data_IF_790327136397
#
_entry.id   IF_790327136397
#
_cell.length_a   1.000
_cell.length_b   1.000
_cell.length_c   1.000
_cell.angle_alpha   90.00
_cell.angle_beta   90.00
_cell.angle_gamma   90.00
#
_symmetry.space_group_name_H-M   'P 1'
#
loop_
_entity.id
_entity.type
_entity.pdbx_description
1 polymer ?
#
# COMPACT_ATOMS: atom_id res chain seq x y z
N UNK A 1 -22.63 -14.61 -50.30
CA UNK A 1 -21.40 -15.88 -49.96
C UNK A 1 -20.81 -15.25 -49.19
N UNK A 2 -20.90 -15.05 -47.70
CA UNK A 2 -20.57 -15.75 -46.63
C UNK A 2 -18.96 -15.69 -46.97
N UNK A 3 -18.54 -14.50 -46.14
CA UNK A 3 -17.98 -14.60 -44.59
C UNK A 3 -16.32 -14.96 -45.01
N UNK A 4 -15.56 -13.75 -44.15
CA UNK A 4 -13.99 -14.20 -43.37
C UNK A 4 -13.38 -13.31 -42.46
N UNK A 5 -13.98 -13.54 -41.47
CA UNK A 5 -13.66 -12.93 -40.21
C UNK A 5 -12.03 -13.03 -40.00
N UNK A 6 -11.39 -11.70 -39.18
CA UNK A 6 -10.00 -11.55 -39.16
C UNK A 6 -9.51 -10.76 -38.11
N UNK A 7 -9.91 -10.90 -37.00
CA UNK A 7 -9.39 -10.75 -35.70
C UNK A 7 -8.45 -9.46 -35.60
N UNK A 8 -9.16 -8.76 -34.76
CA UNK A 8 -8.30 -7.23 -33.74
C UNK A 8 -7.46 -8.48 -32.62
N UNK A 9 -6.28 -8.15 -32.94
CA UNK A 9 -5.19 -8.92 -31.65
C UNK A 9 -5.68 -7.90 -30.99
N UNK A 10 -6.15 -7.82 -29.86
CA UNK A 10 -6.74 -7.73 -28.70
C UNK A 10 -4.78 -8.06 -27.65
N UNK A 11 -4.19 -7.11 -27.97
CA UNK A 11 -2.76 -7.45 -27.28
C UNK A 11 -3.48 -6.49 -25.84
N UNK A 12 -4.40 -6.66 -25.15
CA UNK A 12 -4.46 -6.01 -23.60
C UNK A 12 -4.09 -6.87 -22.34
N UNK A 13 -3.26 -6.36 -21.99
CA UNK A 13 -3.17 -6.71 -20.87
C UNK A 13 -2.79 -7.86 -19.80
N UNK A 14 -1.09 -8.32 -19.72
CA UNK A 14 -0.12 -9.02 -19.02
C UNK A 14 0.31 -7.95 -17.91
N UNK A 15 -0.90 -7.68 -17.00
CA UNK A 15 -0.19 -6.95 -15.67
C UNK A 15 -0.27 -7.99 -14.64
N UNK A 16 0.89 -8.74 -14.64
CA UNK A 16 0.65 -9.71 -13.56
C UNK A 16 -0.10 -9.16 -12.44
N UNK A 17 -0.75 -9.65 -12.25
CA UNK A 17 -1.52 -9.59 -11.05
C UNK A 17 -0.19 -10.41 -9.67
N UNK A 18 0.42 -9.35 -9.42
CA UNK A 18 1.44 -9.59 -8.83
C UNK A 18 1.63 -10.19 -7.03
N UNK A 19 0.13 -9.83 -6.85
CA UNK A 19 -0.36 -10.47 -5.50
C UNK A 19 0.16 -9.05 -4.65
N UNK A 20 0.91 -8.25 -4.62
CA UNK A 20 1.80 -7.21 -3.89
C UNK A 20 0.72 -5.81 -4.10
N UNK A 21 0.81 -5.17 -3.14
CA UNK A 21 -0.12 -3.89 -3.26
C UNK A 21 0.19 -3.03 -3.85
N UNK A 22 -0.39 -2.12 -4.49
CA UNK A 22 -0.13 -1.03 -5.66
C UNK A 22 0.21 0.00 -4.33
N UNK A 23 0.86 1.06 -5.05
CA UNK A 23 1.13 2.16 -4.24
C UNK A 23 0.28 3.06 -3.64
N UNK A 24 -1.06 2.60 -4.16
CA UNK A 24 -2.07 3.62 -4.09
C UNK A 24 -2.97 3.05 -3.26
N UNK A 25 -2.94 1.45 -2.76
CA UNK A 25 -3.92 0.61 -2.01
C UNK A 25 -2.68 0.92 -0.87
N UNK A 26 -1.62 1.26 -0.81
CA UNK A 26 -0.61 1.25 0.39
C UNK A 26 -0.59 2.86 1.05
N UNK A 27 -1.19 3.69 0.02
CA UNK A 27 -1.48 4.98 0.60
C UNK A 27 -2.48 5.36 1.51
N UNK A 28 -3.61 4.70 0.61
CA UNK A 28 -5.29 4.55 1.24
C UNK A 28 -5.11 4.11 2.89
N UNK A 29 -4.19 3.07 2.82
CA UNK A 29 -4.50 2.30 3.87
C UNK A 29 -3.68 2.95 4.77
N UNK A 30 -2.58 3.29 4.55
CA UNK A 30 -1.62 4.06 5.83
C UNK A 30 -2.29 5.44 6.05
N UNK A 31 -2.93 5.67 5.34
CA UNK A 31 -3.44 6.92 5.33
C UNK A 31 -4.67 7.03 6.75
N UNK A 32 -5.57 5.63 6.45
CA UNK A 32 -6.31 5.24 6.86
C UNK A 32 -6.25 5.17 8.51
N UNK A 33 -4.90 4.27 8.65
CA UNK A 33 -4.50 4.18 9.87
C UNK A 33 -4.13 5.74 10.46
N UNK A 34 -2.82 6.06 9.86
CA UNK A 34 -2.48 7.36 10.89
C UNK A 34 -3.16 8.58 11.37
N UNK A 35 -4.47 8.21 10.47
CA UNK A 35 -5.88 9.53 10.53
C UNK A 35 -6.04 8.97 11.97
N UNK A 36 -6.67 7.42 12.05
CA UNK A 36 -7.52 7.02 12.94
C UNK A 36 -6.31 6.81 14.49
N UNK A 37 -4.90 6.80 13.89
CA UNK A 37 -4.31 6.86 15.44
C UNK A 37 -3.95 8.06 15.83
N UNK A 38 -3.92 9.17 14.93
CA UNK A 38 -4.00 10.61 15.69
C UNK A 38 -4.99 10.89 16.08
N UNK A 39 -6.25 10.83 15.32
CA UNK A 39 -7.83 11.36 15.72
C UNK A 39 -7.98 10.06 17.72
N UNK A 40 -7.22 9.22 17.80
CA UNK A 40 -7.34 8.64 18.76
C UNK A 40 -6.55 9.43 20.06
N UNK A 41 -5.44 10.44 19.20
CA UNK A 41 -4.44 10.63 20.40
C UNK A 41 -4.90 12.57 20.45
N UNK A 42 -6.47 12.63 20.06
CA UNK A 42 -6.89 14.15 20.10
C UNK A 42 -6.37 15.02 18.64
N UNK A 43 -5.64 14.26 18.17
CA UNK A 43 -5.33 15.30 16.51
C UNK A 43 -5.76 14.95 15.34
N UNK A 44 -6.81 15.63 14.77
CA UNK A 44 -7.77 15.82 13.86
C UNK A 44 -7.15 16.33 12.38
N UNK A 45 -6.05 16.81 12.33
CA UNK A 45 -5.93 17.50 11.36
C UNK A 45 -5.27 17.13 10.08
N UNK A 46 -4.81 15.66 10.74
CA UNK A 46 -4.60 15.06 9.70
C UNK A 46 -5.49 14.49 8.30
N UNK A 47 -5.02 14.67 7.15
CA UNK A 47 -6.07 14.65 6.12
C UNK A 47 -5.44 13.89 5.18
N UNK A 48 -4.10 13.75 4.65
CA UNK A 48 -3.49 12.80 3.71
C UNK A 48 -1.91 13.24 3.67
N UNK A 49 -1.27 11.93 3.55
CA UNK A 49 0.10 12.70 2.93
C UNK A 49 -0.21 13.34 1.65
N UNK A 50 0.98 14.10 1.51
CA UNK A 50 1.12 15.37 0.37
C UNK A 50 1.96 14.56 -0.67
N UNK A 51 3.27 13.59 -0.01
CA UNK A 51 4.01 12.53 -0.84
C UNK A 51 4.02 10.95 -0.02
N UNK A 52 4.01 10.59 -0.87
CA UNK A 52 3.97 8.84 -0.47
C UNK A 52 4.40 8.21 -1.83
N UNK A 53 5.56 7.88 -1.54
CA UNK A 53 6.38 6.71 -2.22
C UNK A 53 6.63 5.35 -1.60
N UNK A 54 6.46 3.72 -2.41
CA UNK A 54 6.36 2.68 -2.19
C UNK A 54 7.91 2.56 -2.32
N UNK A 55 8.61 2.37 -1.61
CA UNK A 55 10.41 1.94 -1.60
C UNK A 55 10.72 0.24 -1.79
N UNK A 56 9.73 -0.29 -1.61
CA UNK A 56 9.73 -2.05 -1.90
C UNK A 56 8.86 -2.47 -1.28
N UNK A 57 8.24 -4.25 -1.90
CA UNK A 57 7.40 -5.42 -1.00
C UNK A 57 8.64 -6.36 -0.52
N UNK A 58 8.38 -7.25 0.27
CA UNK A 58 8.50 -8.37 0.45
C UNK A 58 8.03 -9.08 0.61
N UNK A 59 7.33 -10.30 -0.07
CA UNK A 59 6.82 -11.24 0.43
C UNK A 59 7.08 -11.93 1.04
N UNK A 60 6.33 -11.84 2.59
CA UNK A 60 6.67 -12.84 3.95
C UNK A 60 6.70 -13.98 3.79
N UNK A 61 7.15 -14.68 3.33
CA UNK A 61 7.70 -15.99 3.32
C UNK A 61 7.49 -17.06 4.96
N UNK A 62 6.50 -17.35 4.85
CA UNK A 62 5.63 -18.90 6.06
C UNK A 62 6.72 -18.99 6.70
N UNK A 63 6.27 -19.12 8.40
CA UNK A 63 7.25 -19.68 9.59
C UNK A 63 6.27 -20.68 9.79
N UNK A 64 6.22 -22.23 9.46
CA UNK A 64 5.20 -23.01 10.03
C UNK A 64 4.32 -23.47 9.63
N UNK A 65 4.02 -23.81 8.25
CA UNK A 65 3.44 -24.57 7.36
C UNK A 65 2.17 -24.02 6.93
N UNK A 66 1.55 -22.65 7.58
CA UNK A 66 0.64 -21.83 7.04
C UNK A 66 0.70 -20.81 6.17
N UNK A 67 -0.50 -21.39 4.90
CA UNK A 67 -0.11 -20.31 3.48
C UNK A 67 -0.16 -18.73 3.85
N UNK A 68 1.17 -18.38 3.51
CA UNK A 68 1.63 -16.97 3.91
C UNK A 68 1.91 -16.67 2.14
N UNK A 69 1.40 -16.87 1.09
CA UNK A 69 0.84 -16.31 -0.02
C UNK A 69 0.20 -14.64 0.35
N UNK A 70 0.38 -14.05 -0.31
CA UNK A 70 -0.55 -13.09 -0.70
C UNK A 70 -0.31 -12.03 0.68
N UNK A 71 0.78 -11.79 1.63
CA UNK A 71 1.11 -11.42 2.74
C UNK A 71 2.27 -10.71 2.20
N UNK A 72 2.74 -9.20 2.25
CA UNK A 72 3.56 -8.26 1.91
C UNK A 72 4.21 -7.38 2.60
N UNK A 73 5.53 -7.36 3.15
CA UNK A 73 6.07 -6.65 4.20
C UNK A 73 6.42 -5.60 2.92
N UNK A 74 6.05 -4.40 3.47
CA UNK A 74 6.25 -3.31 2.51
C UNK A 74 6.93 -2.05 3.14
N UNK A 75 7.98 -1.48 2.21
CA UNK A 75 9.04 -0.01 3.02
C UNK A 75 8.06 1.15 2.43
N UNK A 76 7.68 2.25 3.05
CA UNK A 76 7.64 3.68 2.16
C UNK A 76 8.04 4.49 2.71
N UNK A 77 7.77 5.72 2.09
CA UNK A 77 8.25 7.01 2.59
C UNK A 77 6.85 7.75 2.51
N UNK A 78 6.68 8.52 3.81
CA UNK A 78 4.89 8.95 3.88
C UNK A 78 5.87 10.43 4.36
N UNK A 79 5.34 11.78 3.45
CA UNK A 79 5.70 13.06 3.81
C UNK A 79 4.16 13.65 4.25
N UNK A 80 4.40 14.35 5.45
CA UNK A 80 3.15 15.09 5.69
C UNK A 80 3.42 16.87 6.26
N UNK A 81 2.81 17.83 6.30
CA UNK A 81 2.50 18.54 7.05
C UNK A 81 1.94 18.38 8.48
N UNK A 82 2.65 18.41 10.03
CA UNK A 82 2.02 18.26 11.07
C UNK A 82 1.30 19.29 11.74
N UNK A 83 1.83 20.57 11.18
CA UNK A 83 1.42 21.81 11.65
C UNK A 83 1.38 22.67 10.60
N UNK A 84 -0.16 23.69 9.98
CA UNK A 84 0.34 24.48 9.21
C UNK A 84 1.49 25.52 9.46
N UNK A 85 1.91 26.08 8.44
CA UNK A 85 3.34 26.83 8.68
C UNK A 85 4.62 26.22 8.77
N UNK A 86 4.41 24.61 9.51
CA UNK A 86 5.85 23.73 9.53
C UNK A 86 6.73 23.68 8.78
N UNK A 87 7.93 23.04 8.56
CA UNK A 87 8.16 22.30 7.40
C UNK A 87 7.43 20.68 7.20
N UNK A 88 7.52 19.96 6.16
CA UNK A 88 6.68 18.98 5.64
C UNK A 88 7.99 17.78 6.43
N UNK A 89 7.59 16.95 6.80
CA UNK A 89 8.09 15.99 7.56
C UNK A 89 7.93 14.81 7.08
N UNK A 90 9.37 13.72 6.47
CA UNK A 90 9.06 12.86 5.53
C UNK A 90 9.28 11.31 6.75
N UNK A 91 8.73 10.72 6.73
CA UNK A 91 8.89 9.36 7.44
C UNK A 91 8.96 7.79 6.58
N UNK A 92 9.98 7.45 7.27
CA UNK A 92 10.19 5.90 6.60
C UNK A 92 9.07 4.65 7.22
N UNK A 93 8.14 3.94 7.03
CA UNK A 93 7.93 3.20 7.73
C UNK A 93 7.85 2.08 7.20
N UNK A 94 7.29 0.33 7.62
CA UNK A 94 7.49 -0.58 7.29
C UNK A 94 5.86 -0.85 7.50
N UNK A 95 5.06 -1.39 6.68
CA UNK A 95 3.97 -2.11 6.68
C UNK A 95 3.61 -3.45 6.12
N UNK A 96 3.07 -4.32 7.31
CA UNK A 96 2.26 -5.56 6.32
C UNK A 96 1.12 -5.48 5.63
N UNK A 97 0.88 -5.43 4.91
CA UNK A 97 0.05 -5.49 3.92
C UNK A 97 -1.04 -7.36 3.51
N UNK A 98 -1.79 -7.85 3.79
CA UNK A 98 -2.45 -8.99 3.28
C UNK A 98 -3.70 -9.00 2.92
N UNK A 99 -4.00 -9.59 1.90
CA UNK A 99 -5.17 -9.69 1.22
C UNK A 99 -6.16 -10.64 2.10
N UNK A 100 -7.24 -10.20 2.23
CA UNK A 100 -8.08 -11.09 2.82
C UNK A 100 -9.93 -11.18 2.06
N UNK A 101 -10.49 -11.85 2.65
CA UNK A 101 -11.99 -11.91 2.00
C UNK A 101 -12.87 -10.56 1.52
N UNK A 102 -12.20 -9.15 2.65
CA UNK A 102 -12.52 -8.24 2.89
C UNK A 102 -12.45 -7.21 1.94
N UNK A 103 -11.06 -7.91 1.22
CA UNK A 103 -9.74 -6.83 0.79
C UNK A 103 -8.89 -6.95 1.20
N UNK A 104 -7.78 -5.72 1.53
CA UNK A 104 -6.30 -5.70 2.00
C UNK A 104 -6.94 -4.72 3.43
N UNK A 105 -6.06 -5.79 3.65
CA UNK A 105 -5.68 -5.38 5.51
C UNK A 105 -3.70 -4.49 5.49
N UNK A 106 -4.08 -3.48 6.40
CA UNK A 106 -2.82 -2.89 6.83
C UNK A 106 -2.54 -3.74 8.05
N UNK A 107 -1.16 -3.49 8.25
CA UNK A 107 -0.88 -3.32 10.06
C UNK A 107 0.05 -2.50 9.75
N UNK A 108 0.57 -1.83 11.08
CA UNK A 108 1.44 -1.05 11.08
C UNK A 108 2.87 -1.67 11.94
N UNK A 109 3.64 -2.02 11.24
CA UNK A 109 5.22 -2.72 11.41
C UNK A 109 6.35 -1.59 12.35
N UNK A 110 5.91 -0.84 12.46
CA UNK A 110 7.10 0.87 12.41
C UNK A 110 7.31 1.60 11.75
N UNK A 111 8.78 2.18 12.24
CA UNK A 111 9.54 3.05 11.71
C UNK A 111 10.75 1.79 11.55
N UNK A 112 11.20 2.19 9.79
CA UNK A 112 12.67 2.01 9.84
C UNK A 112 13.53 2.17 10.12
N UNK A 113 14.67 1.10 11.20
CA UNK A 113 15.32 1.76 11.91
C UNK A 113 16.60 2.23 10.95
N UNK A 114 17.10 3.63 11.17
CA UNK A 114 17.89 4.79 10.26
C UNK A 114 19.04 4.08 10.46
#
# INVERSE_FOLDING_TARGET
MRLRTGIPVLALILTACSGEPSEGDMRKLVETHTRRALERQGNSTFRAFDDFRKQGCVETKLKNGQDGSGQYDCYYAATFVPQPGRQPLTVNGKGRFRHTDKGMAFEDLGAQPR
#
